data_IF_001489660305
#
_entry.id   IF_001489660305
#
_cell.length_a   1.000
_cell.length_b   1.000
_cell.length_c   1.000
_cell.angle_alpha   90.00
_cell.angle_beta   90.00
_cell.angle_gamma   90.00
#
_symmetry.space_group_name_H-M   'P 1'
#
loop_
_entity.id
_entity.type
_entity.pdbx_description
1 polymer ?
#
# COMPACT_ATOMS: atom_id res chain seq x y z
N UNK A 1 -4.97 7.07 -8.33
CA UNK A 1 -4.30 6.01 -8.98
C UNK A 1 -3.66 6.57 -9.66
N UNK A 2 -2.03 6.18 -9.88
CA UNK A 2 -1.15 6.92 -10.62
C UNK A 2 -0.48 5.08 -11.43
N UNK A 3 -0.05 5.46 -12.43
CA UNK A 3 0.18 4.42 -13.68
C UNK A 3 -1.13 3.62 -14.11
N UNK A 4 -0.78 2.68 -14.92
CA UNK A 4 -1.78 1.68 -15.41
C UNK A 4 -1.72 0.36 -14.84
N UNK A 5 -3.54 -0.27 -14.22
CA UNK A 5 -2.87 -1.33 -13.58
C UNK A 5 -2.29 -2.90 -14.19
N UNK A 6 -2.04 -2.65 -15.20
CA UNK A 6 -1.11 -3.52 -16.06
C UNK A 6 0.25 -2.74 -16.09
N UNK A 7 0.69 -2.06 -15.68
CA UNK A 7 2.61 -1.32 -15.51
C UNK A 7 2.85 -2.18 -14.74
N UNK A 8 4.50 -2.16 -14.50
CA UNK A 8 5.43 -2.93 -13.67
C UNK A 8 5.38 -1.96 -12.38
N UNK A 9 4.73 -1.01 -12.50
CA UNK A 9 4.81 -0.33 -10.92
C UNK A 9 3.18 0.28 -11.06
N UNK A 10 3.06 0.07 -9.86
CA UNK A 10 1.30 1.09 -9.57
C UNK A 10 0.79 1.45 -8.77
N UNK A 11 0.49 2.83 -8.68
CA UNK A 11 0.46 3.45 -7.37
C UNK A 11 -1.44 3.63 -6.86
N UNK A 12 -1.69 3.37 -5.56
CA UNK A 12 -2.78 3.51 -4.86
C UNK A 12 -2.85 4.19 -3.98
N UNK A 13 -3.51 5.56 -3.70
CA UNK A 13 -3.66 6.58 -2.51
C UNK A 13 -5.47 6.50 -2.37
N UNK A 14 -5.68 6.17 -1.25
CA UNK A 14 -7.16 5.85 -0.72
C UNK A 14 -7.47 6.30 0.68
N UNK A 15 -8.59 6.36 0.90
CA UNK A 15 -8.83 6.26 2.47
C UNK A 15 -9.09 4.80 2.25
N UNK A 16 -8.36 4.09 3.45
CA UNK A 16 -8.63 2.94 3.96
C UNK A 16 -10.12 2.70 4.87
N UNK A 17 -10.09 3.70 5.88
CA UNK A 17 -11.21 4.03 6.49
C UNK A 17 -12.41 3.90 5.98
N UNK A 18 -12.74 4.40 4.72
CA UNK A 18 -13.72 4.86 3.80
C UNK A 18 -13.86 3.16 3.07
N UNK A 19 -13.39 2.90 2.35
CA UNK A 19 -13.00 1.02 1.65
C UNK A 19 -13.41 0.35 2.45
N UNK A 20 -12.79 0.25 3.96
CA UNK A 20 -13.69 -0.05 4.77
C UNK A 20 -14.63 -0.62 5.44
N UNK A 21 -15.42 0.66 6.30
CA UNK A 21 -16.41 1.11 5.86
C UNK A 21 -17.77 -0.07 4.81
N UNK A 22 -17.39 0.87 3.58
CA UNK A 22 -18.01 0.03 2.70
C UNK A 22 -18.41 -1.84 2.32
N UNK A 23 -17.00 -1.98 2.80
CA UNK A 23 -16.95 -3.63 2.89
C UNK A 23 -17.87 -3.93 3.90
N UNK A 24 -17.60 -3.66 5.30
CA UNK A 24 -17.90 -4.15 6.27
C UNK A 24 -19.41 -3.52 6.80
N UNK A 25 -20.26 -2.85 5.87
CA UNK A 25 -21.48 -2.00 6.06
C UNK A 25 -21.54 -1.39 7.75
N UNK A 26 -20.51 -0.79 8.00
CA UNK A 26 -20.03 0.48 9.00
C UNK A 26 -19.81 1.67 9.04
N UNK A 27 -20.11 1.84 9.80
CA UNK A 27 -19.72 3.86 9.92
C UNK A 27 -18.28 3.80 9.77
N UNK A 28 -17.75 4.35 9.23
CA UNK A 28 -16.30 5.49 9.43
C UNK A 28 -15.49 5.56 10.42
N UNK A 29 -16.75 6.09 11.08
CA UNK A 29 -16.45 5.88 12.72
C UNK A 29 -16.11 5.19 13.72
N UNK A 30 -16.89 4.18 13.00
CA UNK A 30 -16.62 2.52 13.77
C UNK A 30 -15.30 2.00 13.38
N UNK A 31 -14.98 1.92 12.23
CA UNK A 31 -13.77 1.45 11.64
C UNK A 31 -12.55 2.10 11.98
N UNK A 32 -12.62 3.49 12.38
CA UNK A 32 -11.39 4.44 13.03
C UNK A 32 -11.43 4.00 13.89
N UNK A 33 -12.05 3.85 15.07
CA UNK A 33 -12.18 3.48 16.48
C UNK A 33 -11.35 2.17 16.66
N UNK A 34 -12.05 1.24 15.90
CA UNK A 34 -11.60 -0.33 15.63
C UNK A 34 -10.57 -0.64 15.24
N UNK A 35 -10.04 -0.15 14.11
CA UNK A 35 -8.86 -0.27 13.12
C UNK A 35 -7.04 0.87 13.26
N UNK A 36 -8.22 2.28 13.58
CA UNK A 36 -7.19 3.24 13.58
C UNK A 36 -6.88 3.11 12.39
N UNK A 37 -7.80 3.01 11.18
CA UNK A 37 -7.01 3.22 9.82
C UNK A 37 -7.50 4.64 9.28
N UNK A 38 -6.76 5.30 8.47
CA UNK A 38 -7.27 6.46 7.67
C UNK A 38 -6.34 6.31 6.22
N UNK A 39 -5.62 7.44 5.47
CA UNK A 39 -4.95 7.00 4.13
C UNK A 39 -4.35 5.80 4.23
N UNK A 40 -4.27 5.18 2.69
CA UNK A 40 -3.26 3.95 2.65
C UNK A 40 -2.31 4.42 1.31
N UNK A 41 -0.97 4.01 1.37
CA UNK A 41 -0.43 4.34 0.39
C UNK A 41 0.19 2.98 -0.26
N UNK A 42 -0.06 2.36 -1.30
CA UNK A 42 0.37 1.09 -1.98
C UNK A 42 0.86 1.51 -3.17
N UNK A 43 2.51 0.29 -3.15
CA UNK A 43 3.21 0.42 -4.32
C UNK A 43 2.93 -1.17 -4.66
N UNK A 44 2.56 -1.14 -6.42
CA UNK A 44 2.25 -2.85 -6.89
C UNK A 44 3.55 -2.65 -7.58
N UNK A 45 4.22 -3.89 -7.15
CA UNK A 45 5.47 -3.74 -8.35
C UNK A 45 4.99 -5.13 -9.02
N UNK A 46 6.02 -5.51 -10.56
CA UNK A 46 5.56 -6.61 -11.10
C UNK A 46 6.66 -7.17 -12.05
N UNK A 47 7.13 -8.27 -11.90
CA UNK A 47 7.74 -8.80 -12.95
C UNK A 47 9.68 -8.40 -12.21
N UNK A 48 10.32 -8.04 -13.15
CA UNK A 48 11.80 -7.40 -12.84
C UNK A 48 12.08 -6.72 -11.38
N UNK A 49 11.05 -5.74 -11.33
CA UNK A 49 10.97 -4.88 -10.33
C UNK A 49 10.34 -5.42 -9.29
N UNK A 50 9.58 -6.84 -8.93
CA UNK A 50 9.10 -7.17 -7.80
C UNK A 50 10.40 -8.02 -7.30
N UNK A 51 11.01 -8.55 -8.53
CA UNK A 51 11.91 -9.77 -8.13
C UNK A 51 13.66 -8.87 -7.42
N UNK A 52 13.77 -7.90 -8.24
CA UNK A 52 14.54 -7.14 -7.95
C UNK A 52 15.04 -6.50 -6.32
N UNK A 53 13.57 -6.02 -5.76
CA UNK A 53 13.59 -5.33 -4.44
C UNK A 53 13.08 -5.80 -3.60
N UNK A 54 12.65 -7.65 -3.88
CA UNK A 54 12.90 -8.79 -2.60
C UNK A 54 14.67 -9.31 -2.52
N UNK A 55 15.03 -9.17 -3.71
CA UNK A 55 16.90 -9.48 -3.41
C UNK A 55 17.24 -8.37 -2.85
N UNK A 56 17.07 -7.49 -2.80
CA UNK A 56 17.89 -5.92 -2.56
C UNK A 56 17.07 -6.25 -0.94
N UNK A 57 15.90 -6.35 -0.56
CA UNK A 57 15.65 -6.62 0.98
C UNK A 57 16.04 -8.37 1.71
N UNK A 58 16.12 -8.83 0.77
CA UNK A 58 16.66 -9.73 1.65
C UNK A 58 18.68 -10.42 1.70
N UNK A 59 19.49 -9.03 0.82
CA UNK A 59 20.50 -9.30 0.64
C UNK A 59 21.13 -7.64 2.02
N UNK A 60 20.56 -7.10 1.27
CA UNK A 60 20.55 -5.55 1.92
C UNK A 60 20.04 -5.24 3.43
N UNK A 61 19.33 -5.92 3.80
CA UNK A 61 18.21 -5.80 5.14
C UNK A 61 18.02 -4.18 5.30
N UNK A 62 17.84 -3.72 4.50
CA UNK A 62 17.36 -2.51 4.24
C UNK A 62 16.04 -1.77 4.14
N UNK A 63 15.64 -0.95 5.10
CA UNK A 63 14.27 -0.49 5.30
C UNK A 63 14.43 0.73 4.43
N UNK A 64 12.75 0.12 3.48
CA UNK A 64 12.46 1.27 2.52
C UNK A 64 11.89 2.47 3.16
N UNK A 65 11.53 3.00 4.54
CA UNK A 65 10.74 3.99 5.32
C UNK A 65 12.07 4.83 5.18
N UNK A 66 12.93 4.37 5.52
CA UNK A 66 14.48 4.97 5.83
C UNK A 66 15.42 5.31 4.66
N UNK A 67 15.10 4.88 3.91
CA UNK A 67 15.30 5.68 2.29
C UNK A 67 14.86 6.24 1.61
N UNK A 68 13.39 6.76 2.05
CA UNK A 68 12.63 7.67 1.56
C UNK A 68 12.47 8.90 2.14
N UNK A 69 13.50 9.38 3.22
CA UNK A 69 13.80 10.50 4.13
C UNK A 69 14.76 11.08 3.29
#
# INVERSE_FOLDING_TARGET
YFGSKQTHLFFRFYEKDYERASQEMASVEAIREMYGLRNRYEISMRKEISTDFIKRYIEEDFDLADEGV
#
